data_IF_396354357204
#
_entry.id   IF_396354357204
#
_cell.length_a   1.000
_cell.length_b   1.000
_cell.length_c   1.000
_cell.angle_alpha   90.00
_cell.angle_beta   90.00
_cell.angle_gamma   90.00
#
_symmetry.space_group_name_H-M   'P 1'
#
loop_
_entity.id
_entity.type
_entity.pdbx_description
1 polymer ?
#
# COMPACT_ATOMS: atom_id res chain seq x y z
N UNK A 1 34.16 -10.25 20.60
CA UNK A 1 34.20 -10.59 19.10
C UNK A 1 34.90 -11.65 18.49
N UNK A 2 35.04 -12.52 17.41
CA UNK A 2 35.67 -13.66 17.48
C UNK A 2 37.15 -12.91 16.69
N UNK A 3 38.17 -14.20 16.70
CA UNK A 3 39.70 -13.67 16.30
C UNK A 3 39.63 -13.33 14.71
N UNK A 4 40.42 -12.54 14.47
CA UNK A 4 40.36 -12.29 12.54
C UNK A 4 41.15 -13.75 12.29
N UNK A 5 41.98 -14.51 12.90
CA UNK A 5 42.09 -15.66 12.24
C UNK A 5 41.22 -17.07 12.75
N UNK A 6 40.11 -16.87 13.04
CA UNK A 6 39.38 -17.83 13.52
C UNK A 6 37.86 -17.41 12.30
N UNK A 7 37.89 -16.24 12.12
CA UNK A 7 37.41 -16.15 10.58
C UNK A 7 37.46 -16.13 9.47
N UNK A 8 39.14 -16.40 9.04
CA UNK A 8 39.53 -16.63 8.29
C UNK A 8 39.26 -18.57 7.66
N UNK A 9 39.51 -19.14 8.86
CA UNK A 9 39.22 -20.17 9.21
C UNK A 9 37.75 -21.05 8.68
N UNK A 10 36.60 -19.95 9.63
CA UNK A 10 35.53 -20.05 9.03
C UNK A 10 35.22 -19.66 7.84
N UNK A 11 35.43 -18.49 6.73
CA UNK A 11 35.33 -18.39 5.59
C UNK A 11 35.74 -19.54 5.07
N UNK A 12 36.76 -20.13 4.96
CA UNK A 12 37.53 -21.09 4.12
C UNK A 12 36.82 -22.78 4.19
N UNK A 13 36.03 -22.47 4.89
CA UNK A 13 34.78 -23.62 5.41
C UNK A 13 34.23 -24.08 3.80
N UNK A 14 34.23 -25.02 3.45
CA UNK A 14 33.05 -25.82 1.92
C UNK A 14 31.89 -25.82 2.33
N UNK A 15 31.14 -25.24 3.83
CA UNK A 15 29.60 -24.76 3.99
C UNK A 15 29.75 -23.68 3.90
N UNK A 16 30.66 -22.71 4.36
CA UNK A 16 30.56 -21.18 3.82
C UNK A 16 30.87 -21.08 2.40
N UNK A 17 31.34 -21.23 1.38
CA UNK A 17 31.89 -21.05 0.53
C UNK A 17 30.26 -21.64 -0.68
N UNK A 18 29.98 -22.68 0.08
CA UNK A 18 28.55 -22.79 -1.24
C UNK A 18 27.30 -22.38 -0.56
N UNK A 19 27.28 -21.78 0.45
CA UNK A 19 26.08 -20.88 0.85
C UNK A 19 26.19 -19.71 0.17
N UNK A 20 27.81 -18.97 0.24
CA UNK A 20 28.02 -17.70 -0.24
C UNK A 20 27.79 -17.39 -2.05
N UNK A 21 27.95 -18.68 -2.81
CA UNK A 21 27.67 -18.33 -3.69
C UNK A 21 26.46 -19.26 -3.91
N UNK A 22 25.75 -19.76 -3.37
CA UNK A 22 24.29 -19.88 -3.72
C UNK A 22 23.63 -18.30 -3.13
N UNK A 23 23.93 -17.78 -2.22
CA UNK A 23 23.32 -15.94 -2.04
C UNK A 23 23.68 -15.26 -3.19
N UNK A 24 24.82 -15.45 -3.50
CA UNK A 24 25.10 -14.57 -4.74
C UNK A 24 24.36 -14.73 -6.08
N UNK A 25 23.96 -16.02 -6.09
CA UNK A 25 23.43 -16.74 -7.19
C UNK A 25 21.29 -15.91 -7.06
N UNK A 26 21.51 -15.96 -5.82
CA UNK A 26 19.74 -15.65 -5.66
C UNK A 26 19.55 -14.71 -5.65
N UNK A 27 20.69 -13.50 -4.73
CA UNK A 27 20.28 -12.24 -4.96
C UNK A 27 20.69 -11.63 -6.41
N UNK A 28 21.57 -12.07 -6.93
CA UNK A 28 22.27 -11.36 -8.09
C UNK A 28 23.21 -10.33 -8.08
N UNK A 29 23.85 -10.81 -6.98
CA UNK A 29 25.46 -10.12 -6.34
C UNK A 29 26.88 -10.60 -6.52
N UNK A 30 27.56 -9.94 -6.55
CA UNK A 30 29.11 -10.61 -6.49
C UNK A 30 29.39 -11.27 -5.85
N UNK A 31 30.58 -12.73 -5.76
CA UNK A 31 30.33 -13.63 -4.77
C UNK A 31 31.07 -12.74 -3.85
N UNK A 32 31.84 -12.03 -3.66
CA UNK A 32 32.53 -11.35 -2.62
C UNK A 32 31.58 -10.43 -1.95
N UNK A 33 30.39 -9.69 -2.80
CA UNK A 33 29.85 -9.48 -1.37
C UNK A 33 28.60 -10.14 -0.79
N UNK A 34 27.91 -11.28 -1.36
CA UNK A 34 27.74 -11.94 -0.44
C UNK A 34 28.49 -12.97 0.25
N UNK A 35 29.29 -13.33 0.00
CA UNK A 35 30.63 -13.70 1.39
C UNK A 35 30.56 -12.79 2.55
N UNK A 36 30.88 -11.22 2.08
CA UNK A 36 31.07 -10.39 3.48
C UNK A 36 29.70 -10.14 3.96
N UNK A 37 28.23 -10.24 3.23
CA UNK A 37 27.10 -9.88 3.63
C UNK A 37 26.80 -11.03 4.80
N UNK A 38 27.33 -12.53 4.10
CA UNK A 38 26.77 -13.92 4.92
C UNK A 38 27.68 -14.01 5.96
N UNK A 39 28.76 -13.56 6.21
CA UNK A 39 29.64 -13.27 7.16
C UNK A 39 29.14 -12.01 8.15
N UNK A 40 28.82 -11.03 7.75
CA UNK A 40 28.38 -9.87 9.00
C UNK A 40 26.82 -10.83 9.77
N UNK A 41 26.01 -11.64 8.60
CA UNK A 41 25.10 -11.88 9.21
C UNK A 41 25.05 -13.02 10.21
N UNK A 42 25.85 -14.18 9.75
CA UNK A 42 26.65 -14.85 10.54
C UNK A 42 27.16 -14.34 12.04
N UNK A 43 28.42 -13.44 12.11
CA UNK A 43 28.33 -13.41 13.01
C UNK A 43 27.62 -12.48 14.31
N UNK A 44 26.80 -11.37 13.62
CA UNK A 44 25.56 -10.61 14.46
C UNK A 44 24.64 -11.16 14.98
N UNK A 45 24.05 -12.42 14.43
CA UNK A 45 22.87 -12.99 14.32
C UNK A 45 23.23 -14.01 14.88
N UNK A 46 24.02 -14.97 14.30
CA UNK A 46 24.16 -16.59 15.09
C UNK A 46 24.82 -17.40 15.61
N UNK A 47 26.20 -16.37 15.39
CA UNK A 47 27.37 -16.88 16.38
C UNK A 47 27.44 -15.48 17.52
N UNK A 48 26.72 -14.44 17.61
CA UNK A 48 27.18 -13.83 18.76
C UNK A 48 27.11 -14.16 20.00
N UNK A 49 26.84 -15.50 20.03
CA UNK A 49 27.20 -16.27 21.81
C UNK A 49 28.15 -17.09 21.65
N UNK A 50 28.93 -17.41 20.75
CA UNK A 50 29.95 -18.45 20.31
C UNK A 50 30.95 -17.88 20.46
N UNK A 51 32.35 -18.32 21.57
CA UNK A 51 33.67 -17.69 21.69
C UNK A 51 34.37 -18.59 20.71
N UNK A 52 35.90 -18.23 20.29
CA UNK A 52 36.70 -18.38 19.40
C UNK A 52 36.62 -19.97 19.33
N UNK A 53 37.20 -20.49 20.63
CA UNK A 53 36.99 -22.07 20.92
C UNK A 53 36.00 -22.58 20.45
N UNK A 54 34.62 -22.24 20.82
CA UNK A 54 33.63 -23.05 20.19
C UNK A 54 33.48 -23.13 18.52
N UNK A 55 33.90 -22.24 17.84
CA UNK A 55 34.16 -22.04 16.12
C UNK A 55 35.01 -22.87 15.76
N UNK A 56 36.57 -22.78 16.80
CA UNK A 56 37.61 -24.16 16.43
C UNK A 56 36.99 -24.87 16.53
N UNK A 57 36.79 -25.47 17.43
CA UNK A 57 36.10 -26.93 17.86
C UNK A 57 35.03 -27.37 16.66
N UNK A 58 34.20 -26.55 16.49
CA UNK A 58 33.09 -26.75 15.20
C UNK A 58 33.86 -26.90 14.03
N UNK A 59 34.81 -26.04 13.64
CA UNK A 59 35.40 -25.99 12.39
C UNK A 59 35.65 -27.45 12.10
N UNK A 60 36.81 -27.67 13.47
CA UNK A 60 37.44 -29.01 13.38
C UNK A 60 36.66 -30.28 13.54
N UNK A 61 35.70 -30.05 13.88
CA UNK A 61 35.04 -31.18 13.86
C UNK A 61 33.62 -31.67 12.90
N UNK A 62 34.13 -30.61 11.87
CA UNK A 62 32.49 -29.99 10.86
C UNK A 62 31.42 -30.36 11.28
N UNK A 63 30.89 -29.76 12.71
CA UNK A 63 30.00 -29.72 13.06
C UNK A 63 28.28 -29.15 12.44
N UNK A 64 27.28 -30.16 12.04
CA UNK A 64 26.11 -30.12 11.82
C UNK A 64 25.90 -28.76 12.44
N UNK A 65 26.01 -28.63 13.56
CA UNK A 65 25.46 -26.79 14.05
C UNK A 65 25.88 -25.63 13.32
N UNK A 66 27.32 -25.73 13.01
CA UNK A 66 28.01 -24.76 12.07
C UNK A 66 27.20 -24.15 10.68
N UNK A 67 27.41 -26.05 10.27
CA UNK A 67 26.53 -25.61 8.78
C UNK A 67 24.88 -25.72 9.00
N UNK A 68 24.42 -25.30 9.84
CA UNK A 68 23.09 -25.27 9.87
C UNK A 68 23.02 -23.88 9.91
N UNK A 69 23.42 -23.18 11.51
CA UNK A 69 23.71 -21.71 11.59
C UNK A 69 24.00 -21.09 10.04
N UNK A 70 25.08 -21.23 9.02
CA UNK A 70 25.47 -20.63 7.83
C UNK A 70 24.35 -21.10 7.00
N UNK A 71 23.54 -21.97 6.71
CA UNK A 71 22.97 -22.45 6.11
C UNK A 71 21.30 -21.55 6.45
N UNK A 72 21.08 -21.17 7.57
CA UNK A 72 20.16 -20.11 8.00
C UNK A 72 20.66 -18.90 8.17
N UNK A 73 21.77 -18.43 8.10
CA UNK A 73 21.97 -16.93 8.09
C UNK A 73 21.76 -16.70 7.14
N UNK A 74 22.26 -17.39 5.55
CA UNK A 74 21.81 -17.08 4.23
C UNK A 74 20.29 -17.52 4.03
N UNK A 75 19.25 -17.82 4.92
CA UNK A 75 18.11 -17.81 4.50
C UNK A 75 17.26 -16.62 5.13
N UNK A 76 17.87 -16.10 5.94
CA UNK A 76 17.43 -14.85 6.50
C UNK A 76 17.90 -13.72 6.01
N UNK A 77 19.11 -13.76 4.95
CA UNK A 77 19.66 -12.57 4.19
C UNK A 77 18.10 -12.47 3.25
N UNK A 78 17.85 -13.23 2.56
CA UNK A 78 16.88 -13.94 1.48
C UNK A 78 15.65 -13.29 1.73
N UNK A 79 15.43 -13.60 2.74
CA UNK A 79 13.99 -13.44 3.66
C UNK A 79 13.62 -12.13 3.82
N UNK A 80 14.66 -11.16 4.10
CA UNK A 80 15.09 -9.78 4.47
C UNK A 80 14.95 -8.93 3.09
N UNK A 81 15.33 -9.64 1.76
CA UNK A 81 15.70 -8.58 0.60
C UNK A 81 14.22 -9.25 0.33
N UNK A 82 14.00 -10.30 0.11
CA UNK A 82 12.28 -10.34 -0.49
C UNK A 82 11.38 -9.44 0.13
N UNK A 83 11.35 -9.49 1.50
CA UNK A 83 10.60 -8.36 2.29
C UNK A 83 10.98 -7.00 1.91
N UNK A 84 11.68 -6.57 1.70
CA UNK A 84 12.25 -5.34 0.99
C UNK A 84 11.72 -5.26 -0.13
N UNK A 85 12.06 -5.70 -1.09
CA UNK A 85 11.79 -6.17 -2.34
C UNK A 85 9.51 -5.53 -2.17
N UNK A 86 9.30 -6.74 -1.75
CA UNK A 86 7.53 -6.48 -1.67
C UNK A 86 7.15 -5.32 -1.07
N UNK A 87 8.21 -4.60 0.08
CA UNK A 87 7.70 -3.21 0.16
C UNK A 87 7.58 -2.52 -0.96
N UNK A 88 8.72 -2.25 -1.66
CA UNK A 88 9.30 -1.32 -2.58
C UNK A 88 8.15 -1.53 -3.96
N UNK A 89 7.74 -2.62 -3.77
CA UNK A 89 6.87 -2.84 -4.78
C UNK A 89 5.34 -2.46 -4.54
N UNK A 90 5.04 -2.55 -3.48
CA UNK A 90 3.84 -2.23 -2.68
C UNK A 90 3.83 -0.31 -2.65
N UNK A 91 4.81 -0.43 -2.48
CA UNK A 91 5.26 1.33 -2.53
C UNK A 91 4.70 2.04 -3.69
N UNK A 92 5.90 1.30 -5.00
CA UNK A 92 5.57 1.26 -6.33
C UNK A 92 4.20 1.59 -6.48
N UNK A 93 3.20 0.80 -6.33
CA UNK A 93 1.81 0.40 -6.71
C UNK A 93 1.00 1.63 -5.96
N UNK A 94 1.36 1.82 -4.93
CA UNK A 94 0.27 3.05 -3.99
C UNK A 94 1.12 4.33 -4.55
N UNK A 95 2.02 4.43 -5.83
CA UNK A 95 2.40 5.82 -6.15
C UNK A 95 2.28 5.88 -7.84
N UNK A 96 1.91 4.74 -8.31
CA UNK A 96 1.96 4.36 -9.81
C UNK A 96 1.03 5.04 -10.24
N UNK A 97 -0.71 4.82 -9.40
CA UNK A 97 -1.52 6.05 -10.13
C UNK A 97 -1.91 7.64 -9.45
N UNK A 98 -0.42 7.96 -8.90
CA UNK A 98 -0.51 9.20 -8.14
C UNK A 98 0.23 10.29 -9.46
N UNK A 99 -0.16 11.30 -9.83
CA UNK A 99 0.41 11.94 -10.65
C UNK A 99 1.14 12.69 -9.73
N UNK A 100 2.43 13.26 -9.84
CA UNK A 100 3.54 13.88 -9.38
C UNK A 100 2.92 15.15 -9.39
N UNK A 101 1.89 16.10 -8.80
CA UNK A 101 1.27 17.12 -8.65
C UNK A 101 3.00 17.99 -8.50
N UNK A 102 3.43 18.74 -9.03
CA UNK A 102 4.55 20.09 -8.31
C UNK A 102 3.39 20.66 -7.43
N UNK A 103 4.14 20.65 -5.96
CA UNK A 103 3.41 21.14 -5.09
C UNK A 103 2.69 22.91 -5.87
N UNK A 104 1.55 23.26 -5.41
CA UNK A 104 0.76 24.32 -6.08
C UNK A 104 1.24 24.84 -4.36
N UNK A 105 1.92 26.26 -4.89
CA UNK A 105 1.95 27.04 -4.03
C UNK A 105 0.54 27.17 -3.21
N UNK A 106 -0.47 27.88 -4.01
CA UNK A 106 -1.68 28.04 -3.38
C UNK A 106 -1.98 26.95 -2.36
N UNK A 107 -1.99 25.56 -2.40
CA UNK A 107 -2.37 24.39 -2.20
C UNK A 107 -1.57 24.71 -0.32
N UNK A 108 -0.10 24.93 -0.68
CA UNK A 108 0.83 25.27 0.21
C UNK A 108 0.18 25.65 1.33
N UNK A 109 -0.26 26.74 1.10
CA UNK A 109 -1.18 27.83 1.56
C UNK A 109 -2.35 27.77 1.78
N UNK A 110 -3.06 27.14 1.16
CA UNK A 110 -4.71 26.43 2.16
C UNK A 110 -4.29 25.77 3.33
N UNK A 111 -3.40 24.40 3.06
CA UNK A 111 -3.16 23.77 3.75
C UNK A 111 -2.86 24.15 4.87
N UNK A 112 -1.71 25.24 4.72
CA UNK A 112 -1.18 26.17 5.99
C UNK A 112 -2.46 26.92 6.94
N UNK A 113 -3.56 27.76 6.45
CA UNK A 113 -4.91 28.02 6.50
C UNK A 113 -5.45 26.66 7.55
N UNK A 114 -5.56 25.81 6.96
CA UNK A 114 -6.49 24.70 7.44
C UNK A 114 -5.78 23.53 8.61
N UNK A 115 -4.25 23.66 9.03
CA UNK A 115 -3.49 23.42 10.21
C UNK A 115 -4.40 24.08 11.46
N UNK A 116 -5.08 25.35 11.17
CA UNK A 116 -5.46 25.91 12.28
C UNK A 116 -6.73 25.17 12.99
N UNK A 117 -7.27 24.47 12.41
CA UNK A 117 -8.81 23.91 12.25
C UNK A 117 -8.13 22.49 12.46
N UNK A 118 -7.27 21.69 12.18
CA UNK A 118 -6.97 20.18 12.30
C UNK A 118 -6.33 20.08 13.51
N UNK A 119 -5.26 20.84 13.92
CA UNK A 119 -4.41 20.51 15.18
C UNK A 119 -4.42 21.63 16.10
N UNK A 120 -5.36 21.43 17.34
CA UNK A 120 -5.62 22.09 18.36
C UNK A 120 -4.36 22.22 18.98
N UNK A 121 -3.32 21.38 18.79
CA UNK A 121 -1.99 21.47 19.65
C UNK A 121 -1.37 22.71 19.28
N UNK A 122 -0.97 23.29 19.79
CA UNK A 122 0.29 24.31 19.41
C UNK A 122 1.73 24.05 18.77
N UNK A 123 1.75 22.83 19.68
CA UNK A 123 3.51 22.13 18.97
C UNK A 123 3.12 20.96 18.22
N UNK A 124 2.32 21.01 18.03
CA UNK A 124 1.85 20.20 16.43
C UNK A 124 1.16 20.92 15.03
N UNK A 125 1.14 22.06 15.79
CA UNK A 125 0.79 22.90 14.77
C UNK A 125 1.96 23.50 14.03
N UNK A 126 3.21 24.26 14.87
CA UNK A 126 4.40 24.70 14.48
C UNK A 126 5.15 23.59 14.05
N UNK A 127 5.26 21.84 14.57
CA UNK A 127 5.97 21.19 13.52
C UNK A 127 5.17 20.88 12.00
N UNK A 128 4.12 20.90 11.79
CA UNK A 128 3.62 20.32 10.59
C UNK A 128 3.69 21.81 9.83
N UNK A 129 3.69 22.94 10.20
CA UNK A 129 3.81 24.15 9.47
C UNK A 129 5.18 24.44 9.28
N UNK A 130 6.02 24.56 10.06
CA UNK A 130 7.40 23.88 9.42
C UNK A 130 7.56 22.60 8.26
N UNK A 131 7.20 21.52 8.52
CA UNK A 131 7.65 20.44 7.64
C UNK A 131 6.48 21.10 6.05
N UNK A 132 5.66 21.60 6.06
CA UNK A 132 4.79 22.11 4.97
C UNK A 132 5.81 23.18 4.65
N UNK A 133 6.36 24.45 5.13
CA UNK A 133 6.99 25.63 4.57
C UNK A 133 8.55 24.74 3.86
N UNK A 134 9.11 24.08 4.60
CA UNK A 134 10.51 23.87 4.70
C UNK A 134 11.11 22.62 4.49
N UNK A 135 9.71 21.71 4.90
CA UNK A 135 10.51 20.25 4.21
C UNK A 135 10.76 19.17 5.35
N UNK A 136 11.47 18.40 5.31
CA UNK A 136 11.74 17.19 6.35
C UNK A 136 13.01 17.60 6.68
N UNK A 137 14.50 17.98 6.12
CA UNK A 137 15.35 18.20 6.60
C UNK A 137 15.85 19.10 7.26
N UNK A 138 14.93 20.68 7.56
CA UNK A 138 14.99 21.80 7.57
C UNK A 138 14.33 21.65 9.37
N UNK A 139 13.29 20.94 8.96
CA UNK A 139 12.29 20.40 10.28
C UNK A 139 12.82 20.06 11.27
N UNK A 140 13.75 18.66 10.95
CA UNK A 140 14.47 17.97 11.89
C UNK A 140 15.44 18.42 12.22
N UNK A 141 15.78 19.62 11.94
CA UNK A 141 17.30 20.48 13.04
C UNK A 141 16.37 21.44 13.41
N UNK A 142 15.32 22.42 13.23
CA UNK A 142 14.62 23.19 13.95
C UNK A 142 14.07 22.45 15.24
N UNK A 143 13.53 21.01 15.30
CA UNK A 143 12.90 20.42 16.38
C UNK A 143 13.70 19.26 17.24
N UNK A 144 15.19 19.55 16.75
CA UNK A 144 16.23 18.29 17.09
C UNK A 144 15.66 17.36 17.11
N UNK A 145 15.18 16.74 16.46
CA UNK A 145 14.84 15.74 16.09
C UNK A 145 15.69 14.76 15.21
N UNK A 146 16.52 13.19 15.43
CA UNK A 146 16.58 11.83 14.74
C UNK A 146 15.72 11.50 14.01
N UNK A 147 16.24 11.07 12.58
CA UNK A 147 15.28 10.96 11.94
C UNK A 147 13.70 9.27 11.97
N UNK A 148 14.22 8.88 13.46
CA UNK A 148 13.42 7.58 13.96
C UNK A 148 12.43 8.69 14.42
N UNK A 149 12.82 9.89 15.55
CA UNK A 149 11.54 10.37 16.21
C UNK A 149 11.11 11.15 15.16
N UNK A 150 11.15 11.75 13.85
CA UNK A 150 11.00 12.50 13.10
C UNK A 150 9.71 11.37 12.29
N UNK A 151 10.02 10.43 11.91
CA UNK A 151 9.07 9.39 11.36
C UNK A 151 8.01 9.13 11.98
N UNK A 152 8.51 8.61 13.39
CA UNK A 152 7.10 8.08 14.57
C UNK A 152 6.22 9.45 15.20
N UNK A 153 6.34 10.79 14.80
CA UNK A 153 5.83 11.75 15.03
C UNK A 153 4.89 12.05 13.93
N UNK A 154 5.61 12.06 12.39
CA UNK A 154 4.73 12.18 11.10
C UNK A 154 3.83 11.20 11.14
N UNK A 155 4.09 9.81 11.02
CA UNK A 155 2.98 8.71 11.29
C UNK A 155 1.96 8.86 12.33
N UNK A 156 2.34 9.57 13.41
CA UNK A 156 1.06 9.94 14.05
C UNK A 156 0.18 11.26 13.38
N UNK A 157 1.11 12.55 13.21
CA UNK A 157 0.30 13.34 12.55
C UNK A 157 -0.74 12.53 11.80
N UNK A 158 0.26 12.12 10.62
CA UNK A 158 -0.65 11.67 9.33
C UNK A 158 -2.10 10.67 9.80
N UNK A 159 -1.61 9.67 10.90
CA UNK A 159 -2.86 9.03 11.09
C UNK A 159 -4.00 9.84 11.89
N UNK A 160 -3.45 10.65 13.09
CA UNK A 160 -4.73 11.97 13.06
C UNK A 160 -5.47 12.89 12.09
N UNK A 161 -4.69 13.10 11.05
CA UNK A 161 -5.15 14.29 9.87
C UNK A 161 -6.13 13.19 9.41
N UNK A 162 -5.87 11.92 8.79
CA UNK A 162 -6.52 10.74 8.41
C UNK A 162 -7.91 10.55 9.30
N UNK A 163 -7.67 10.48 10.73
CA UNK A 163 -9.17 10.14 11.24
C UNK A 163 -9.64 11.60 11.39
N UNK A 164 -9.39 12.21 11.24
CA UNK A 164 -10.11 13.59 11.15
C UNK A 164 -10.80 14.25 9.41
N UNK A 165 -10.54 13.59 8.69
CA UNK A 165 -10.74 13.62 7.55
C UNK A 165 -12.53 13.70 7.77
N UNK A 166 -13.54 14.03 8.14
CA UNK A 166 -15.24 13.81 7.23
C UNK A 166 -14.56 12.48 6.62
N UNK A 167 -15.32 11.24 6.94
CA UNK A 167 -15.43 10.43 6.50
C UNK A 167 -16.17 10.83 4.61
N UNK A 168 -15.56 10.07 3.69
CA UNK A 168 -16.05 10.29 2.83
C UNK A 168 -17.52 9.49 2.65
N UNK A 169 -18.73 9.84 2.83
CA UNK A 169 -19.65 8.59 3.23
C UNK A 169 -19.50 7.76 2.49
N UNK A 170 -19.71 6.47 2.86
CA UNK A 170 -19.38 5.00 2.20
C UNK A 170 -20.61 4.64 1.18
N UNK A 171 -21.76 5.82 1.53
CA UNK A 171 -22.81 5.95 0.27
C UNK A 171 -22.34 6.60 -1.51
N UNK A 172 -21.48 7.61 -1.82
CA UNK A 172 -20.66 7.16 -3.22
C UNK A 172 -20.23 6.35 -3.78
N UNK A 173 -19.29 5.30 -2.44
CA UNK A 173 -18.51 4.05 -3.35
C UNK A 173 -19.09 3.15 -3.03
N UNK A 174 -20.38 2.72 -2.53
CA UNK A 174 -20.88 1.75 -2.54
C UNK A 174 -22.35 1.92 -4.05
N UNK A 175 -22.46 3.17 -4.28
CA UNK A 175 -23.44 3.96 -5.36
C UNK A 175 -22.84 3.29 -6.86
N UNK A 176 -21.13 3.69 -6.54
CA UNK A 176 -20.70 3.76 -7.73
C UNK A 176 -20.20 2.15 -7.96
N UNK A 177 -20.41 1.55 -7.14
CA UNK A 177 -20.15 -0.07 -7.56
C UNK A 177 -21.05 -0.59 -8.08
N UNK A 178 -22.33 -0.10 -7.34
CA UNK A 178 -23.40 -0.70 -8.58
C UNK A 178 -24.00 -0.35 -9.67
N UNK A 179 -23.66 0.42 -9.58
CA UNK A 179 -23.68 1.75 -11.05
C UNK A 179 -22.16 1.39 -11.78
N UNK A 180 -21.48 0.36 -11.55
CA UNK A 180 -20.63 -0.42 -12.31
C UNK A 180 -20.60 -1.46 -12.41
N UNK A 181 -21.46 -2.15 -11.70
CA UNK A 181 -22.02 -3.61 -12.04
C UNK A 181 -23.33 -3.49 -13.34
N UNK A 182 -24.09 -2.56 -13.29
CA UNK A 182 -25.25 -2.01 -14.10
C UNK A 182 -24.63 -1.55 -15.40
N UNK A 183 -23.14 -0.71 -15.40
CA UNK A 183 -22.32 -0.48 -17.03
C UNK A 183 -22.17 -1.72 -17.42
N UNK A 184 -21.43 -2.74 -16.52
CA UNK A 184 -21.03 -4.06 -17.19
C UNK A 184 -22.34 -4.91 -17.93
N UNK A 185 -23.13 -4.73 -16.94
CA UNK A 185 -24.45 -5.81 -17.59
C UNK A 185 -25.26 -4.97 -18.67
N UNK A 186 -25.20 -3.86 -18.91
CA UNK A 186 -25.63 -3.25 -20.23
C UNK A 186 -24.59 -3.31 -21.59
N UNK A 187 -23.29 -3.03 -21.03
CA UNK A 187 -22.41 -3.26 -21.79
C UNK A 187 -22.46 -4.85 -22.47
N UNK A 188 -22.54 -5.77 -21.96
CA UNK A 188 -22.32 -7.08 -22.08
C UNK A 188 -22.99 -7.27 -23.17
N UNK A 189 -22.25 -7.82 -24.80
CA UNK A 189 -23.34 -8.14 -25.83
C UNK A 189 -24.50 -9.52 -26.07
N UNK A 190 -24.42 -10.26 -24.52
CA UNK A 190 -24.60 -11.56 -24.18
C UNK A 190 -25.84 -11.60 -23.41
N UNK A 191 -26.26 -9.82 -22.74
CA UNK A 191 -27.19 -9.74 -21.56
C UNK A 191 -28.40 -10.02 -22.31
N UNK A 192 -29.63 -10.19 -21.69
CA UNK A 192 -30.69 -10.77 -21.91
C UNK A 192 -31.61 -9.60 -20.79
N UNK A 193 -32.89 -9.73 -21.14
CA UNK A 193 -33.80 -8.37 -20.44
C UNK A 193 -34.16 -9.16 -18.87
N UNK A 194 -34.19 -10.49 -19.34
CA UNK A 194 -33.83 -11.44 -17.99
C UNK A 194 -32.87 -11.17 -16.46
N UNK A 195 -32.13 -11.38 -17.23
CA UNK A 195 -31.00 -10.40 -16.65
C UNK A 195 -30.86 -8.76 -16.08
N UNK A 196 -31.46 -8.14 -16.77
CA UNK A 196 -31.75 -7.11 -16.58
C UNK A 196 -32.91 -6.78 -15.26
N UNK A 197 -34.12 -7.74 -15.33
CA UNK A 197 -34.36 -7.72 -14.49
C UNK A 197 -34.41 -8.59 -13.56
N UNK A 198 -33.35 -9.38 -13.37
CA UNK A 198 -32.57 -9.99 -12.09
C UNK A 198 -32.18 -8.73 -11.53
N UNK A 199 -30.93 -7.80 -11.89
CA UNK A 199 -30.96 -6.71 -11.37
C UNK A 199 -31.89 -6.31 -10.98
N UNK A 200 -32.29 -5.58 -11.45
CA UNK A 200 -33.46 -4.72 -11.02
C UNK A 200 -34.20 -5.50 -9.57
N UNK A 201 -34.54 -6.76 -9.58
CA UNK A 201 -34.86 -7.22 -8.23
C UNK A 201 -34.22 -7.38 -7.20
N UNK A 202 -32.99 -7.06 -7.73
CA UNK A 202 -31.78 -7.42 -6.22
C UNK A 202 -31.77 -6.22 -5.67
N UNK A 203 -32.27 -5.52 -6.60
CA UNK A 203 -31.50 -3.69 -6.64
C UNK A 203 -32.85 -2.89 -6.36
N UNK A 204 -34.35 -3.56 -5.98
CA UNK A 204 -35.64 -2.67 -6.26
C UNK A 204 -35.73 -1.16 -5.79
N UNK A 205 -35.37 -1.13 -4.06
CA UNK A 205 -35.59 0.16 -3.64
C UNK A 205 -34.46 1.23 -3.74
N UNK A 206 -33.37 0.54 -4.91
CA UNK A 206 -32.14 2.09 -5.41
C UNK A 206 -32.75 2.34 -6.75
N UNK A 207 -33.31 1.02 -8.08
CA UNK A 207 -34.05 1.41 -8.92
C UNK A 207 -35.36 2.77 -8.60
N UNK A 208 -36.02 1.87 -7.65
CA UNK A 208 -37.26 2.67 -7.61
C UNK A 208 -37.02 4.16 -7.34
N UNK A 209 -35.97 5.01 -6.68
CA UNK A 209 -35.88 6.07 -6.46
C UNK A 209 -34.71 6.30 -8.08
N UNK A 210 -34.52 5.22 -8.61
CA UNK A 210 -33.84 6.18 -9.71
C UNK A 210 -35.30 6.83 -10.93
N UNK A 211 -35.90 5.25 -11.24
CA UNK A 211 -37.16 5.71 -11.86
C UNK A 211 -38.15 6.64 -11.48
N UNK A 212 -38.39 7.63 -9.90
CA UNK A 212 -38.88 8.07 -9.65
C UNK A 212 -38.84 9.88 -10.48
N UNK A 213 -38.71 9.72 -11.76
CA UNK A 213 -38.34 11.02 -12.76
C UNK A 213 -39.27 10.85 -13.78
N UNK A 214 -40.03 12.27 -13.75
CA UNK A 214 -40.81 12.60 -14.63
C UNK A 214 -40.96 12.33 -16.24
N UNK A 215 -40.10 12.06 -16.71
CA UNK A 215 -39.15 11.21 -18.10
C UNK A 215 -39.92 9.78 -17.84
N UNK A 216 -40.22 8.92 -16.62
CA UNK A 216 -40.40 7.34 -16.85
C UNK A 216 -41.57 7.68 -16.72
N UNK A 217 -42.74 6.80 -17.81
CA UNK A 217 -44.36 7.07 -17.98
C UNK A 217 -44.52 5.72 -17.40
N UNK A 218 -43.84 4.83 -16.94
CA UNK A 218 -44.70 3.52 -16.64
C UNK A 218 -43.62 2.81 -15.47
N UNK A 219 -43.00 3.38 -14.63
CA UNK A 219 -42.32 3.06 -13.86
C UNK A 219 -42.64 1.48 -12.88
N UNK A 220 -43.96 0.97 -12.69
CA UNK A 220 -44.47 -0.06 -13.21
C UNK A 220 -43.96 -1.15 -13.84
N UNK A 221 -44.30 -0.97 -14.70
CA UNK A 221 -43.46 -1.84 -16.04
C UNK A 221 -41.60 -2.04 -15.71
N UNK A 222 -41.46 -1.08 -15.59
CA UNK A 222 -39.92 -1.16 -15.84
C UNK A 222 -39.69 -2.50 -14.32
N UNK A 223 -39.78 -2.38 -12.89
CA UNK A 223 -39.88 -2.84 -12.27
C UNK A 223 -40.54 -4.76 -11.91
N UNK A 224 -41.38 -4.85 -12.89
CA UNK A 224 -42.33 -5.72 -13.07
C UNK A 224 -42.24 -6.69 -14.14
N UNK A 225 -41.77 -5.67 -15.23
CA UNK A 225 -41.57 -6.51 -16.74
C UNK A 225 -40.94 -5.94 -17.47
N UNK A 226 -39.65 -6.24 -16.71
CA UNK A 226 -38.55 -4.87 -18.15
C UNK A 226 -38.68 -5.39 -19.60
N UNK A 227 -39.01 -6.34 -19.48
CA UNK A 227 -39.22 -6.74 -21.87
C UNK A 227 -40.22 -5.90 -21.94
N UNK A 228 -41.10 -5.54 -21.48
CA UNK A 228 -42.21 -4.56 -21.66
C UNK A 228 -42.44 -3.29 -21.67
N UNK A 229 -41.27 -2.95 -20.81
CA UNK A 229 -41.00 -1.56 -20.81
C UNK A 229 -41.08 -0.82 -21.53
N UNK A 230 -40.61 -0.98 -22.59
CA UNK A 230 -40.54 -0.62 -24.84
C UNK A 230 -39.82 1.13 -24.71
N UNK A 231 -40.00 2.09 -24.27
CA UNK A 231 -39.09 2.90 -24.36
C UNK A 231 -38.96 3.62 -22.98
N UNK A 232 -39.07 3.11 -21.75
CA UNK A 232 -38.56 3.66 -20.58
C UNK A 232 -37.59 2.52 -20.58
N UNK A 233 -37.14 1.38 -20.72
CA UNK A 233 -36.16 0.54 -21.14
C UNK A 233 -34.79 1.93 -21.28
N UNK A 234 -34.66 2.66 -22.26
CA UNK A 234 -33.58 3.65 -22.74
C UNK A 234 -33.40 4.50 -21.38
N UNK A 235 -34.81 4.83 -20.92
CA UNK A 235 -35.04 6.12 -20.29
C UNK A 235 -34.20 5.57 -19.11
N UNK A 236 -34.51 4.50 -18.34
CA UNK A 236 -33.85 3.77 -17.13
C UNK A 236 -31.70 4.04 -17.38
N UNK A 237 -31.86 3.35 -18.71
CA UNK A 237 -30.18 3.37 -19.12
C UNK A 237 -29.97 4.85 -18.59
N UNK A 238 -30.60 5.88 -19.49
CA UNK A 238 -29.83 7.38 -19.56
C UNK A 238 -29.42 7.78 -18.28
N UNK A 239 -30.80 7.19 -17.33
CA UNK A 239 -30.58 7.83 -15.73
C UNK A 239 -29.50 7.30 -15.25
N UNK A 240 -29.37 6.04 -15.01
CA UNK A 240 -28.34 5.32 -14.29
C UNK A 240 -27.03 5.81 -15.12
N UNK A 241 -26.71 5.86 -16.49
CA UNK A 241 -25.66 6.93 -16.88
C UNK A 241 -25.40 8.31 -16.05
N UNK A 242 -26.37 9.38 -16.63
CA UNK A 242 -26.26 10.65 -16.11
C UNK A 242 -26.20 10.80 -14.27
N UNK A 243 -26.55 9.55 -13.49
CA UNK A 243 -26.35 9.55 -12.35
C UNK A 243 -25.03 8.72 -11.72
N UNK A 244 -24.22 8.13 -12.26
CA UNK A 244 -23.05 7.86 -12.74
C UNK A 244 -21.89 8.98 -12.92
N UNK A 245 -22.47 9.58 -13.72
CA UNK A 245 -21.78 11.13 -13.95
C UNK A 245 -21.63 12.05 -12.91
N UNK A 246 -22.82 12.34 -12.62
CA UNK A 246 -23.25 13.06 -11.34
C UNK A 246 -22.07 12.64 -10.27
N UNK A 247 -22.31 11.72 -10.02
CA UNK A 247 -21.21 10.98 -8.87
C UNK A 247 -19.92 11.29 -9.35
N UNK A 248 -19.05 10.78 -10.38
CA UNK A 248 -18.23 11.10 -10.74
C UNK A 248 -17.55 12.77 -10.82
N UNK A 249 -18.15 13.71 -11.29
CA UNK A 249 -18.31 15.08 -11.17
C UNK A 249 -18.55 15.75 -9.26
N UNK A 250 -19.40 15.42 -8.80
CA UNK A 250 -19.07 15.67 -7.19
C UNK A 250 -18.02 15.15 -6.50
N UNK A 251 -17.02 13.45 -7.06
CA UNK A 251 -16.31 13.14 -6.67
C UNK A 251 -14.68 13.86 -7.15
N UNK A 252 -14.69 14.39 -8.24
CA UNK A 252 -13.89 15.66 -8.38
C UNK A 252 -13.46 16.64 -7.96
N UNK A 253 -15.34 17.22 -8.01
CA UNK A 253 -15.06 18.36 -6.89
C UNK A 253 -14.66 18.66 -5.42
N UNK A 254 -14.98 17.42 -4.93
CA UNK A 254 -14.38 17.19 -3.62
C UNK A 254 -12.72 16.55 -3.51
N UNK A 255 -12.26 16.34 -4.72
CA UNK A 255 -10.46 16.20 -4.52
C UNK A 255 -9.93 17.22 -4.52
#
# INVERSE_FOLDING_TARGET
MLSEKTIKELISTPAFLSNASKLAGMLHMSRQDASQELLIELLSHRLHKWSDKDVEIAIAAESPSLKWKVKYARKDLVRKQAKSASREVEKAQMVAHMTRQASNEAETLEALERLQELFKNKATKSWAESLLRVAQKETMVRFHQTPRQFNNKLVKVCKYARQRQPKQSNSHTKELKLLKEWDDLITDPDTSDSDVQAFIGEHEEYIDNIIDDPQVAFQGHLIKDFAHAGKDKYILVNLMAKREQELKEKSNELS
#
